data_IF_030043371985
#
_entry.id   IF_030043371985
#
_cell.length_a   1.000
_cell.length_b   1.000
_cell.length_c   1.000
_cell.angle_alpha   90.00
_cell.angle_beta   90.00
_cell.angle_gamma   90.00
#
_symmetry.space_group_name_H-M   'P 1'
#
loop_
_entity.id
_entity.type
_entity.pdbx_description
1 polymer ?
#
# COMPACT_ATOMS: atom_id res chain seq x y z
N UNK A 1 26.24 -1.80 -2.16
CA UNK A 1 25.66 -2.88 -2.26
C UNK A 1 25.82 -4.18 -2.90
N UNK A 2 27.09 -4.36 -2.71
CA UNK A 2 27.09 -6.54 -3.90
C UNK A 2 26.15 -6.33 -4.01
N UNK A 3 25.79 -7.53 -5.18
CA UNK A 3 24.69 -7.82 -5.84
C UNK A 3 24.08 -9.29 -4.96
N UNK A 4 25.05 -9.63 -4.67
CA UNK A 4 24.90 -10.74 -4.11
C UNK A 4 24.37 -10.02 -2.30
N UNK A 5 24.99 -9.64 -1.79
CA UNK A 5 24.53 -9.04 -0.27
C UNK A 5 22.68 -8.36 -0.17
N UNK A 6 22.59 -7.90 -1.65
CA UNK A 6 21.47 -7.48 -1.81
C UNK A 6 20.34 -8.49 -1.98
N UNK A 7 20.72 -9.59 -2.71
CA UNK A 7 19.65 -10.29 -2.94
C UNK A 7 19.30 -10.81 -1.67
N UNK A 8 20.82 -11.42 -1.01
CA UNK A 8 20.48 -11.75 0.59
C UNK A 8 19.63 -11.39 1.16
N UNK A 9 20.19 -10.30 1.24
CA UNK A 9 19.09 -8.78 2.05
C UNK A 9 17.76 -8.90 1.82
N UNK A 10 17.21 -9.24 0.53
CA UNK A 10 15.98 -8.84 0.24
C UNK A 10 15.20 -10.04 0.38
N UNK A 11 15.79 -11.69 0.53
CA UNK A 11 15.25 -12.72 0.76
C UNK A 11 14.68 -12.68 2.00
N UNK A 12 16.09 -12.27 2.66
CA UNK A 12 15.59 -12.05 4.55
C UNK A 12 14.17 -11.04 5.05
N UNK A 13 14.12 -10.24 4.14
CA UNK A 13 12.93 -9.42 4.10
C UNK A 13 11.55 -10.08 3.62
N UNK A 14 11.74 -10.70 2.31
CA UNK A 14 10.65 -11.37 2.05
C UNK A 14 10.57 -12.76 2.85
N UNK A 15 11.24 -13.25 3.37
CA UNK A 15 10.40 -14.16 4.57
C UNK A 15 10.05 -13.83 5.85
N UNK A 16 10.28 -12.30 5.94
CA UNK A 16 9.27 -11.74 6.95
C UNK A 16 7.92 -11.08 6.82
N UNK A 17 7.89 -11.04 4.89
CA UNK A 17 6.59 -10.02 5.08
C UNK A 17 6.09 -11.34 3.92
N UNK A 18 6.12 -12.26 4.66
CA UNK A 18 4.88 -13.72 3.39
C UNK A 18 3.34 -13.36 4.07
N UNK A 19 3.25 -12.41 4.94
CA UNK A 19 1.77 -12.04 5.20
C UNK A 19 1.35 -10.61 4.90
N UNK A 20 2.30 -9.98 4.73
CA UNK A 20 1.78 -8.39 4.02
C UNK A 20 1.57 -7.59 5.41
N UNK A 21 0.63 -8.01 6.22
CA UNK A 21 0.11 -7.01 7.10
C UNK A 21 1.21 -6.68 8.11
N UNK A 22 2.54 -6.71 8.84
CA UNK A 22 3.00 -6.57 9.51
C UNK A 22 4.20 -5.12 8.89
N UNK A 23 3.70 -4.89 7.66
CA UNK A 23 4.56 -2.89 7.49
C UNK A 23 3.85 -2.13 7.19
N UNK A 24 2.49 -2.61 7.21
CA UNK A 24 1.42 -1.29 6.94
C UNK A 24 0.59 -0.51 8.84
N UNK A 25 0.62 -1.89 9.53
CA UNK A 25 0.68 -1.28 11.11
C UNK A 25 1.51 0.14 11.20
N UNK A 26 3.10 -0.48 10.68
CA UNK A 26 4.11 0.74 11.02
C UNK A 26 3.98 1.58 10.48
N UNK A 27 3.76 1.37 8.97
CA UNK A 27 3.68 2.51 8.05
C UNK A 27 2.11 3.56 8.69
N UNK A 28 1.27 3.23 9.58
CA UNK A 28 0.39 3.68 9.94
C UNK A 28 0.75 4.86 11.54
N UNK A 29 2.06 4.32 11.53
CA UNK A 29 2.78 5.54 12.89
C UNK A 29 3.70 6.62 11.43
N UNK A 30 3.65 6.31 10.32
CA UNK A 30 4.62 7.55 9.26
C UNK A 30 3.76 8.54 9.54
N UNK A 31 4.34 9.69 9.11
CA UNK A 31 3.93 10.75 9.17
C UNK A 31 3.34 11.37 7.95
N UNK A 32 4.03 10.86 6.75
CA UNK A 32 3.45 10.25 5.50
C UNK A 32 3.31 9.00 4.76
N UNK A 33 2.96 9.21 4.04
CA UNK A 33 2.47 7.40 2.98
C UNK A 33 2.58 7.53 1.75
N UNK A 34 3.00 6.93 0.61
CA UNK A 34 2.47 6.70 -0.34
C UNK A 34 2.43 5.48 -1.06
N UNK A 35 1.04 5.05 -1.63
CA UNK A 35 1.14 4.04 -2.26
C UNK A 35 1.19 4.01 -3.44
N UNK A 36 1.86 2.62 -4.34
CA UNK A 36 2.30 2.51 -5.35
C UNK A 36 1.50 1.20 -5.64
N UNK A 37 0.77 1.27 -7.24
CA UNK A 37 0.28 0.50 -7.77
C UNK A 37 1.35 0.31 -9.12
N UNK A 38 1.65 -0.83 -9.83
CA UNK A 38 2.19 -1.38 -11.61
C UNK A 38 3.05 0.09 -11.81
N UNK A 39 4.06 0.22 -10.52
CA UNK A 39 5.52 1.26 -10.53
C UNK A 39 4.99 3.16 -10.59
N UNK A 40 3.70 3.32 -10.33
CA UNK A 40 2.80 5.02 -10.46
C UNK A 40 2.53 4.70 -8.57
N UNK A 41 2.26 5.46 -8.39
CA UNK A 41 1.78 6.39 -7.00
C UNK A 41 0.26 6.89 -7.17
N UNK A 42 -0.23 5.81 -7.01
CA UNK A 42 -1.66 5.84 -6.62
C UNK A 42 -2.51 6.58 -6.07
N UNK A 43 -1.64 7.16 -4.33
CA UNK A 43 -2.25 7.96 -2.97
C UNK A 43 -1.13 8.20 -2.74
N UNK A 44 -0.50 9.65 -2.15
CA UNK A 44 0.06 9.88 -1.58
C UNK A 44 0.12 11.31 -0.62
N UNK A 45 0.26 11.16 0.50
CA UNK A 45 0.01 12.35 1.92
C UNK A 45 -0.09 11.81 3.23
N UNK A 46 0.09 12.34 4.00
CA UNK A 46 -0.22 12.14 5.62
C UNK A 46 -1.06 11.15 5.86
N UNK A 47 -0.55 10.14 6.55
CA UNK A 47 -1.68 9.21 7.18
C UNK A 47 -2.72 9.70 7.17
N UNK A 48 -3.11 10.36 8.36
CA UNK A 48 -4.11 10.83 8.99
C UNK A 48 -5.24 11.75 7.92
N UNK A 49 -4.41 12.18 6.62
CA UNK A 49 -5.30 12.95 5.88
C UNK A 49 -5.51 11.58 4.66
N UNK A 50 -4.88 11.02 4.54
CA UNK A 50 -5.53 9.58 3.62
C UNK A 50 -6.40 9.05 4.38
N UNK A 51 -6.40 8.51 5.76
CA UNK A 51 -7.58 7.96 6.56
C UNK A 51 -8.85 8.92 6.38
N UNK A 52 -8.56 10.34 6.47
CA UNK A 52 -9.88 11.22 6.35
C UNK A 52 -10.26 10.75 5.18
N UNK A 53 -9.84 10.64 3.92
CA UNK A 53 -10.35 10.84 2.82
C UNK A 53 -11.43 9.66 2.28
N UNK A 54 -11.10 8.75 3.10
CA UNK A 54 -11.76 7.32 2.91
C UNK A 54 -12.77 7.45 3.74
N UNK A 55 -12.93 8.46 4.82
CA UNK A 55 -13.87 7.68 5.67
C UNK A 55 -15.58 7.47 5.11
N UNK A 56 -15.69 8.54 4.20
CA UNK A 56 -17.02 8.05 3.90
C UNK A 56 -17.54 6.59 2.64
N UNK A 57 -16.21 6.28 2.36
CA UNK A 57 -16.66 4.93 1.76
C UNK A 57 -15.88 3.63 2.96
N UNK A 58 -15.42 3.80 3.65
CA UNK A 58 -14.90 2.36 4.49
C UNK A 58 -15.10 2.82 5.95
N UNK A 59 -15.85 3.60 6.62
CA UNK A 59 -16.03 3.26 7.63
C UNK A 59 -15.29 4.63 8.60
N UNK A 60 -15.84 4.94 9.56
CA UNK A 60 -15.44 6.50 10.38
C UNK A 60 -13.37 6.19 10.84
N UNK A 61 -12.93 5.07 10.63
CA UNK A 61 -11.81 5.15 10.85
C UNK A 61 -11.47 4.03 9.91
N UNK A 62 -10.99 4.12 9.28
CA UNK A 62 -10.26 3.02 7.88
C UNK A 62 -8.87 3.02 8.31
N UNK A 63 -8.34 1.24 8.34
CA UNK A 63 -6.82 0.94 8.31
C UNK A 63 -6.13 1.58 6.99
N UNK A 64 -5.14 1.69 7.24
CA UNK A 64 -4.02 1.62 5.44
C UNK A 64 -4.40 0.22 4.93
N UNK A 65 -4.82 -1.22 5.96
CA UNK A 65 -5.47 -2.13 4.70
C UNK A 65 -6.54 -2.24 4.19
N UNK A 66 -7.46 -1.74 4.64
CA UNK A 66 -9.06 -1.21 4.35
C UNK A 66 -8.60 -0.77 2.74
N UNK A 67 -7.39 0.51 2.85
CA UNK A 67 -7.71 1.52 2.06
C UNK A 67 -6.76 1.01 0.66
N UNK A 68 -5.88 0.46 1.45
CA UNK A 68 -5.24 0.06 0.10
C UNK A 68 -5.53 -1.15 -0.72
N UNK A 69 -6.79 -2.21 -0.08
CA UNK A 69 -7.40 -3.08 -0.56
C UNK A 69 -8.70 -2.38 -1.79
N UNK A 70 -9.23 -1.39 -0.69
CA UNK A 70 -10.15 -0.49 -2.33
C UNK A 70 -9.45 0.21 -3.15
N UNK A 71 -8.50 0.33 -3.10
CA UNK A 71 -7.68 1.50 -3.97
C UNK A 71 -7.30 0.09 -5.10
N UNK A 72 -6.84 -0.94 -5.03
CA UNK A 72 -6.52 -1.89 -5.57
C UNK A 72 -7.73 -2.55 -6.48
N UNK A 73 -8.67 -2.75 -5.36
CA UNK A 73 -10.29 -3.44 -6.35
C UNK A 73 -10.32 -2.67 -7.30
N UNK A 74 -10.61 -1.10 -6.95
CA UNK A 74 -10.85 -0.15 -8.04
C UNK A 74 -9.88 -0.03 -8.98
N UNK A 75 -8.91 -0.01 -8.83
CA UNK A 75 -7.70 0.57 -9.92
C UNK A 75 -7.27 -0.89 -10.99
N UNK A 76 -7.83 -2.22 -10.29
CA UNK A 76 -8.01 -3.46 -10.86
C UNK A 76 -8.74 -3.07 -12.14
N UNK A 77 -10.67 -2.49 -11.61
CA UNK A 77 -11.80 -2.26 -12.70
C UNK A 77 -11.62 -1.19 -14.17
N UNK A 78 -10.53 -0.20 -13.80
CA UNK A 78 -10.37 0.91 -14.75
C UNK A 78 -9.56 -0.33 -15.73
N UNK A 79 -8.36 -0.71 -15.60
CA UNK A 79 -7.67 -1.30 -16.45
C UNK A 79 -8.49 -2.14 -17.62
N UNK A 80 -10.03 -2.80 -16.60
CA UNK A 80 -10.49 -3.83 -17.72
C UNK A 80 -11.55 -3.34 -18.32
N UNK A 81 -12.31 -1.74 -17.82
CA UNK A 81 -12.62 -1.20 -18.90
C UNK A 81 -12.01 0.00 -19.89
N UNK A 82 -10.53 -0.44 -20.20
CA UNK A 82 -9.82 0.10 -21.10
C UNK A 82 -9.93 -1.13 -22.24
N UNK A 83 -9.94 -2.49 -22.18
CA UNK A 83 -10.00 -3.44 -23.48
C UNK A 83 -11.11 -3.70 -23.69
N UNK A 84 -12.50 -2.88 -23.50
CA UNK A 84 -14.13 -3.42 -24.27
C UNK A 84 -13.68 -2.16 -25.21
#
# INVERSE_FOLDING_TARGET
>A
MDPLTRRLFWEQLYERTERGTTELDEAERCDEVALMNRGRIVLSGGVREIQSRFRSRLGERPSLEDIVADVIRRGGDDDEQKLG
#
